data_IF_552439532510
#
_entry.id   IF_552439532510
#
_cell.length_a   1.000
_cell.length_b   1.000
_cell.length_c   1.000
_cell.angle_alpha   90.00
_cell.angle_beta   90.00
_cell.angle_gamma   90.00
#
_symmetry.space_group_name_H-M   'P 1'
#
loop_
_entity.id
_entity.type
_entity.pdbx_description
1 polymer ?
#
# COMPACT_ATOMS: atom_id res chain seq x y z
N UNK A 1 1.33 11.61 -10.49
CA UNK A 1 2.06 12.18 -9.05
C UNK A 1 3.88 12.56 -9.47
N UNK A 2 4.68 13.19 -9.67
CA UNK A 2 5.72 13.57 -10.36
C UNK A 2 6.77 13.48 -9.26
N UNK A 3 6.13 13.72 -7.86
CA UNK A 3 6.38 14.31 -7.35
C UNK A 3 6.59 13.54 -5.62
N UNK A 4 7.04 13.10 -4.72
CA UNK A 4 6.40 13.59 -3.32
C UNK A 4 6.97 13.51 -1.85
N UNK A 5 6.65 14.02 -1.30
CA UNK A 5 7.44 14.38 0.06
C UNK A 5 7.35 13.28 0.98
N UNK A 6 8.94 13.34 1.62
CA UNK A 6 8.39 12.44 2.94
C UNK A 6 8.13 13.42 4.17
N UNK A 7 6.48 12.94 4.48
CA UNK A 7 6.38 13.90 5.77
C UNK A 7 6.62 13.10 7.04
N UNK A 8 6.39 13.67 8.17
CA UNK A 8 7.15 13.89 9.53
C UNK A 8 7.15 12.17 10.14
N UNK A 9 6.06 11.64 9.88
CA UNK A 9 5.80 10.19 10.37
C UNK A 9 7.37 9.59 9.24
N UNK A 10 7.73 9.47 8.54
CA UNK A 10 8.82 8.89 7.67
C UNK A 10 7.77 8.17 6.42
N UNK A 11 6.55 8.16 6.77
CA UNK A 11 5.83 8.14 5.22
C UNK A 11 5.57 8.95 4.08
N UNK A 12 5.08 9.17 3.20
CA UNK A 12 5.35 10.23 2.08
C UNK A 12 3.81 10.92 2.80
N UNK A 13 3.59 12.22 2.52
CA UNK A 13 2.83 13.06 3.14
C UNK A 13 1.56 13.11 2.60
N UNK A 14 0.53 13.00 3.04
CA UNK A 14 -1.05 12.22 2.66
C UNK A 14 -1.06 11.13 2.32
N UNK A 15 0.11 10.50 2.34
CA UNK A 15 -0.44 8.92 2.78
C UNK A 15 -1.26 8.15 4.00
N UNK A 16 -1.81 7.35 4.34
CA UNK A 16 -2.30 6.75 5.36
C UNK A 16 -2.56 7.87 6.33
N UNK A 17 -3.06 8.82 6.39
CA UNK A 17 -3.20 9.76 7.10
C UNK A 17 -4.86 9.77 7.41
N UNK A 18 -5.74 9.20 6.55
CA UNK A 18 -6.79 8.85 7.03
C UNK A 18 -7.34 7.53 7.15
N UNK A 19 -8.56 7.31 8.42
CA UNK A 19 -8.84 6.04 8.53
C UNK A 19 -10.11 6.41 8.64
N UNK A 20 -11.04 5.50 8.32
CA UNK A 20 -12.47 5.17 8.43
C UNK A 20 -12.91 4.73 10.01
N UNK A 21 -13.95 4.99 10.79
CA UNK A 21 -14.00 4.44 12.00
C UNK A 21 -15.26 4.25 12.03
N UNK A 22 -15.56 3.12 12.51
CA UNK A 22 -17.57 2.78 12.70
C UNK A 22 -17.99 3.59 14.05
N UNK A 23 -18.98 3.43 14.83
CA UNK A 23 -19.43 3.86 15.64
C UNK A 23 -18.70 3.36 17.27
N UNK A 24 -18.19 2.07 17.23
CA UNK A 24 -18.08 1.15 17.94
C UNK A 24 -16.24 1.27 18.25
N UNK A 25 -15.83 2.65 17.33
CA UNK A 25 -14.58 3.02 17.85
C UNK A 25 -13.73 2.04 16.78
N UNK A 26 -14.04 0.98 16.13
CA UNK A 26 -13.28 -0.07 15.02
C UNK A 26 -13.22 0.63 13.85
N UNK A 27 -12.16 1.06 13.02
CA UNK A 27 -11.56 0.89 11.80
C UNK A 27 -12.33 0.06 10.83
N UNK A 28 -12.21 0.84 9.63
CA UNK A 28 -13.18 0.34 8.74
C UNK A 28 -12.37 -0.14 7.75
N UNK A 29 -11.71 -1.07 7.11
CA UNK A 29 -10.84 -1.59 6.24
C UNK A 29 -11.43 -2.42 5.19
N UNK A 30 -10.23 -2.90 3.98
CA UNK A 30 -10.24 -3.53 3.03
C UNK A 30 -10.02 -5.17 3.15
N UNK A 31 -9.40 -5.62 4.75
CA UNK A 31 -9.26 -6.61 5.29
C UNK A 31 -10.58 -7.40 5.77
N UNK A 32 -11.80 -6.34 6.35
CA UNK A 32 -13.04 -7.26 7.41
C UNK A 32 -14.00 -6.95 6.12
N UNK A 33 -13.68 -6.10 5.14
CA UNK A 33 -15.17 -5.24 5.38
C UNK A 33 -14.92 -5.08 3.51
N UNK A 34 -15.53 -5.87 2.60
CA UNK A 34 -15.32 -6.64 1.50
C UNK A 34 -15.95 -5.26 0.10
N UNK A 35 -16.90 -4.49 1.03
CA UNK A 35 -17.41 -3.18 0.17
C UNK A 35 -16.64 -1.66 0.13
N UNK A 36 -15.15 -2.10 0.84
CA UNK A 36 -14.61 -1.16 0.63
C UNK A 36 -13.88 -1.43 -0.76
N UNK A 37 -13.68 -2.23 -1.35
CA UNK A 37 -13.03 -2.52 -2.58
C UNK A 37 -13.61 -1.96 -3.68
N UNK A 38 -15.37 -2.11 -3.76
CA UNK A 38 -15.98 -1.15 -4.70
C UNK A 38 -16.12 0.47 -4.84
N UNK A 39 -15.52 0.88 -3.91
CA UNK A 39 -15.08 2.44 -3.86
C UNK A 39 -14.08 2.86 -4.72
N UNK A 40 -14.03 3.98 -5.23
CA UNK A 40 -13.01 5.05 -6.10
C UNK A 40 -12.90 6.11 -5.89
N UNK A 41 -11.51 6.47 -5.53
CA UNK A 41 -11.27 7.19 -5.28
C UNK A 41 -10.60 8.12 -6.05
N UNK A 42 -10.71 9.41 -6.71
CA UNK A 42 -10.21 10.50 -7.97
C UNK A 42 -10.14 11.75 -6.97
N UNK A 43 -8.71 11.59 -7.36
CA UNK A 43 -7.82 13.03 -6.80
C UNK A 43 -7.80 13.83 -7.61
N UNK A 44 -8.59 15.47 -7.34
CA UNK A 44 -7.53 16.35 -8.23
C UNK A 44 -5.56 16.45 -8.08
N UNK A 45 -5.28 16.78 -9.68
CA UNK A 45 -4.12 16.77 -9.81
C UNK A 45 -3.24 17.54 -8.88
N UNK A 46 -3.72 18.42 -8.60
CA UNK A 46 -3.08 19.55 -6.88
C UNK A 46 -3.68 18.74 -5.84
N UNK A 47 -4.18 17.48 -5.37
CA UNK A 47 -4.32 17.29 -4.36
C UNK A 47 -5.32 18.10 -3.62
N UNK A 48 -6.15 19.44 -3.80
CA UNK A 48 -6.70 19.92 -3.10
C UNK A 48 -8.16 19.24 -2.89
N UNK A 49 -8.37 18.08 -3.51
CA UNK A 49 -10.05 17.43 -3.65
C UNK A 49 -9.83 16.15 -4.03
N UNK A 50 -10.95 15.25 -3.27
CA UNK A 50 -11.25 14.34 -3.96
C UNK A 50 -12.16 13.66 -4.49
N UNK A 51 -12.98 12.80 -4.81
CA UNK A 51 -14.25 12.45 -5.53
C UNK A 51 -14.16 10.57 -5.13
N UNK A 52 -15.45 10.82 -4.57
CA UNK A 52 -15.58 9.16 -4.16
C UNK A 52 -16.83 8.66 -4.96
N UNK A 53 -16.72 7.76 -5.72
CA UNK A 53 -17.94 7.24 -6.72
C UNK A 53 -17.74 5.23 -6.11
N UNK A 54 -18.70 4.90 -6.73
CA UNK A 54 -18.78 3.65 -6.64
C UNK A 54 -19.60 2.92 -7.35
N UNK A 55 -18.85 2.48 -8.74
CA UNK A 55 -19.24 2.10 -9.94
C UNK A 55 -20.13 1.01 -10.04
N UNK A 56 -21.89 0.68 -10.23
CA UNK A 56 -22.41 0.06 -10.39
C UNK A 56 -23.22 -0.33 -9.31
N UNK A 57 -22.82 0.68 -8.88
CA UNK A 57 -23.97 0.31 -6.99
C UNK A 57 -25.34 0.66 -6.93
N UNK A 58 -26.31 -0.70 -6.82
CA UNK A 58 -27.81 -0.48 -7.35
C UNK A 58 -28.61 0.51 -6.38
N UNK A 59 -28.00 1.04 -5.33
CA UNK A 59 -28.38 2.14 -4.76
C UNK A 59 -28.35 3.18 -4.98
N UNK A 60 -27.53 3.44 -5.86
CA UNK A 60 -27.00 5.06 -6.74
C UNK A 60 -26.57 6.02 -5.84
N UNK A 61 -25.83 5.47 -4.87
CA UNK A 61 -24.67 6.38 -4.02
C UNK A 61 -24.39 7.53 -4.97
N UNK A 62 -24.81 8.53 -4.60
CA UNK A 62 -24.10 9.73 -5.64
C UNK A 62 -22.04 10.13 -5.76
N UNK A 63 -22.27 10.12 -6.80
CA UNK A 63 -20.70 10.55 -6.49
C UNK A 63 -20.45 12.15 -6.11
N UNK A 64 -19.54 12.03 -5.05
CA UNK A 64 -19.65 13.39 -4.45
C UNK A 64 -18.00 13.60 -3.88
N UNK A 65 -17.56 15.17 -4.54
CA UNK A 65 -16.33 15.72 -3.82
C UNK A 65 -16.43 16.24 -2.62
N UNK A 66 -15.05 16.58 -2.23
CA UNK A 66 -14.62 16.60 -0.98
C UNK A 66 -13.24 17.71 -0.79
N UNK A 67 -13.15 18.54 -0.12
CA UNK A 67 -11.81 19.29 -0.09
C UNK A 67 -11.23 18.44 0.97
N UNK A 68 -9.99 18.33 0.46
CA UNK A 68 -8.96 17.51 0.68
C UNK A 68 -7.39 18.52 1.48
N UNK A 69 -6.96 18.24 2.52
CA UNK A 69 -7.47 17.52 3.59
C UNK A 69 -8.51 18.03 4.46
N UNK A 70 -9.62 18.86 4.32
CA UNK A 70 -10.39 19.53 5.57
C UNK A 70 -11.67 19.44 5.40
N UNK A 71 -12.45 18.60 4.04
CA UNK A 71 -13.69 18.04 4.89
C UNK A 71 -14.06 16.47 5.11
N UNK A 72 -13.22 16.74 5.99
CA UNK A 72 -13.60 15.10 6.66
C UNK A 72 -15.41 15.00 7.39
N UNK A 73 -15.94 15.61 7.22
CA UNK A 73 -17.45 15.51 7.88
C UNK A 73 -18.69 15.23 7.17
N UNK A 74 -18.16 16.12 6.02
CA UNK A 74 -18.94 15.50 4.59
C UNK A 74 -18.86 14.72 3.70
N UNK A 75 -17.18 13.94 4.02
CA UNK A 75 -17.06 12.80 3.50
C UNK A 75 -17.34 11.20 5.04
N UNK A 76 -17.54 11.92 6.40
CA UNK A 76 -17.93 10.97 7.09
C UNK A 76 -19.80 10.77 6.44
N UNK A 77 -20.20 11.80 6.28
CA UNK A 77 -21.75 11.11 5.84
C UNK A 77 -22.02 10.32 4.54
N UNK A 78 -20.89 10.66 3.75
CA UNK A 78 -21.24 9.95 2.21
C UNK A 78 -20.61 8.49 2.36
N UNK A 79 -19.59 8.31 3.36
CA UNK A 79 -19.07 6.80 3.90
C UNK A 79 -20.36 6.11 5.29
N UNK A 80 -21.41 7.08 5.48
CA UNK A 80 -22.05 6.93 6.55
C UNK A 80 -23.48 6.19 5.93
N UNK A 81 -24.01 6.88 4.84
CA UNK A 81 -24.67 6.64 3.22
C UNK A 81 -24.10 5.41 3.08
N UNK A 82 -23.43 4.85 2.56
CA UNK A 82 -22.24 4.16 1.98
C UNK A 82 -22.64 2.97 2.65
N UNK A 83 -21.98 2.56 3.78
CA UNK A 83 -21.62 1.24 4.46
C UNK A 83 -23.54 1.57 5.14
N UNK A 84 -24.13 2.31 5.62
CA UNK A 84 -25.72 2.24 6.15
C UNK A 84 -25.38 1.53 7.76
N UNK A 85 -23.95 2.56 8.37
CA UNK A 85 -23.78 3.00 9.61
C UNK A 85 -22.87 4.18 9.79
N UNK A 86 -23.44 4.58 11.03
CA UNK A 86 -22.40 5.66 11.74
C UNK A 86 -20.49 5.80 11.11
N UNK A 87 -20.23 6.55 10.00
CA UNK A 87 -18.91 5.84 10.04
C UNK A 87 -18.15 7.65 10.19
N UNK A 88 -17.31 7.61 10.77
CA UNK A 88 -15.86 8.87 11.45
C UNK A 88 -15.08 8.80 10.22
N UNK A 89 -14.55 9.55 9.01
CA UNK A 89 -13.13 10.07 9.09
C UNK A 89 -12.37 10.31 9.96
N UNK A 90 -11.32 10.19 10.10
CA UNK A 90 -10.49 10.57 10.92
C UNK A 90 -9.33 10.85 10.46
N UNK A 91 -8.46 11.89 10.72
CA UNK A 91 -7.16 12.75 10.29
C UNK A 91 -6.16 12.51 11.43
N UNK A 92 -4.58 11.70 11.42
CA UNK A 92 -3.99 11.86 12.19
C UNK A 92 -2.58 11.52 11.11
N UNK A 93 -1.31 12.69 11.91
CA UNK A 93 -0.03 12.50 11.07
C UNK A 93 0.43 11.61 11.32
N UNK A 94 0.09 10.08 12.28
CA UNK A 94 1.11 9.77 13.10
C UNK A 94 1.06 8.41 12.13
N UNK A 95 0.46 8.45 10.91
CA UNK A 95 0.11 6.92 10.00
C UNK A 95 -1.28 6.22 10.92
N UNK A 96 -1.46 5.42 9.44
CA UNK A 96 -2.25 4.46 9.88
C UNK A 96 -2.31 3.30 11.19
N UNK A 97 -3.90 3.24 11.37
CA UNK A 97 -3.26 2.39 13.12
C UNK A 97 -2.81 1.30 13.01
N UNK A 98 -2.96 0.43 11.35
CA UNK A 98 -2.41 -0.83 11.14
C UNK A 98 -0.90 -0.85 11.07
N UNK A 99 -0.03 0.42 10.73
CA UNK A 99 1.53 0.37 9.76
C UNK A 99 2.24 0.06 11.10
N UNK A 100 2.00 -0.45 12.03
CA UNK A 100 3.05 -0.45 13.18
C UNK A 100 4.32 0.19 12.87
N UNK A 101 5.62 -0.84 13.49
CA UNK A 101 6.85 0.47 13.23
C UNK A 101 7.37 0.64 12.11
N UNK A 102 6.90 -0.01 10.82
CA UNK A 102 7.54 0.16 9.39
C UNK A 102 6.44 1.16 8.93
N UNK A 103 6.59 2.47 9.04
CA UNK A 103 5.45 3.76 8.68
C UNK A 103 6.19 4.35 7.06
N UNK A 104 7.48 4.05 6.86
CA UNK A 104 8.00 4.22 5.49
C UNK A 104 7.24 3.58 4.54
N UNK A 105 7.22 4.10 3.29
CA UNK A 105 7.04 3.42 2.00
C UNK A 105 7.78 2.34 1.72
N UNK A 106 6.80 1.39 1.12
CA UNK A 106 6.81 -0.36 0.68
C UNK A 106 7.34 -0.06 -0.35
N UNK A 107 8.35 -0.64 -0.74
CA UNK A 107 9.05 -0.85 -2.33
C UNK A 107 8.91 -1.89 -2.74
N UNK A 108 8.37 -2.30 -4.05
CA UNK A 108 8.37 -3.58 -5.28
C UNK A 108 9.13 -3.04 -6.05
N UNK A 109 9.67 -3.82 -7.00
CA UNK A 109 10.00 -4.30 -8.47
C UNK A 109 9.07 -4.57 -9.43
N UNK A 110 9.34 -3.48 -10.49
CA UNK A 110 8.16 -3.62 -11.53
C UNK A 110 8.26 -5.26 -12.05
N UNK A 111 9.33 -6.02 -11.98
CA UNK A 111 9.88 -7.61 -12.49
C UNK A 111 9.05 -8.02 -11.17
N UNK A 112 9.23 -7.98 -10.39
CA UNK A 112 8.01 -8.53 -9.11
C UNK A 112 6.87 -8.95 -9.25
N UNK A 113 6.09 -7.78 -10.04
CA UNK A 113 4.68 -7.47 -10.29
C UNK A 113 4.56 -8.43 -11.28
N UNK A 114 5.57 -8.31 -12.34
CA UNK A 114 4.99 -9.03 -14.15
C UNK A 114 5.12 -10.69 -13.36
N UNK A 115 6.01 -11.21 -12.67
CA UNK A 115 6.35 -12.27 -11.83
C UNK A 115 4.76 -12.93 -11.76
N UNK A 116 4.03 -12.06 -10.37
CA UNK A 116 2.90 -12.50 -10.21
C UNK A 116 1.57 -12.00 -11.41
N UNK A 117 1.68 -11.17 -12.48
CA UNK A 117 0.77 -12.01 -13.51
C UNK A 117 1.44 -12.88 -14.33
N UNK A 118 2.31 -13.63 -14.31
CA UNK A 118 2.88 -15.15 -14.91
C UNK A 118 2.25 -15.88 -13.91
N UNK A 119 2.19 -15.70 -12.68
CA UNK A 119 1.37 -16.55 -11.43
C UNK A 119 -0.04 -16.74 -11.73
N UNK A 120 -0.20 -15.43 -12.13
CA UNK A 120 -2.21 -15.34 -12.07
C UNK A 120 -2.60 -14.95 -13.91
N UNK A 121 -2.67 -15.15 -14.58
CA UNK A 121 -2.83 -14.74 -15.83
C UNK A 121 -3.94 -13.92 -16.03
N UNK A 122 -5.13 -13.98 -15.46
CA UNK A 122 -6.09 -13.40 -15.29
C UNK A 122 -5.66 -11.79 -14.43
N UNK A 123 -4.79 -11.78 -13.96
CA UNK A 123 -4.01 -10.24 -13.13
C UNK A 123 -3.62 -9.76 -14.39
N UNK A 124 -4.00 -8.60 -14.58
CA UNK A 124 -3.15 -7.38 -15.05
C UNK A 124 -2.17 -7.30 -14.12
N UNK A 125 -1.15 -6.19 -15.29
CA UNK A 125 0.21 -5.47 -14.24
C UNK A 125 -0.69 -4.10 -12.85
N UNK A 126 -1.78 -3.51 -13.93
CA UNK A 126 -2.46 -2.46 -13.06
C UNK A 126 -3.35 -3.10 -11.45
N UNK A 127 -4.00 -4.23 -12.31
CA UNK A 127 -4.28 -4.92 -10.99
C UNK A 127 -3.71 -5.54 -10.24
N UNK A 128 -2.62 -5.94 -10.07
CA UNK A 128 -1.96 -6.42 -9.51
C UNK A 128 -0.99 -4.78 -7.97
N UNK A 129 -1.01 -3.81 -9.09
CA UNK A 129 -0.63 -2.51 -8.37
C UNK A 129 -1.85 -2.41 -7.19
N UNK A 130 -3.00 -2.15 -8.00
CA UNK A 130 -4.46 -1.99 -7.09
C UNK A 130 -4.36 -3.09 -5.71
N UNK A 131 -4.14 -4.49 -6.05
CA UNK A 131 -4.47 -5.63 -4.75
C UNK A 131 -3.12 -5.45 -4.10
N UNK A 132 -1.67 -5.35 -4.57
CA UNK A 132 -0.31 -5.27 -3.92
C UNK A 132 -0.13 -3.44 -2.54
N UNK A 133 -0.95 -2.76 -3.74
CA UNK A 133 -0.37 -1.66 -3.15
C UNK A 133 0.83 -1.17 -2.15
N UNK A 134 1.41 -1.36 -3.12
CA UNK A 134 2.98 -1.24 -2.60
C UNK A 134 2.99 0.73 -2.89
N UNK A 135 3.49 1.20 -2.14
CA UNK A 135 4.04 3.20 -2.19
C UNK A 135 5.35 2.96 -3.26
N UNK A 136 6.23 2.54 -3.27
CA UNK A 136 7.35 2.65 -4.72
C UNK A 136 7.40 1.84 -5.61
N UNK A 137 7.19 1.66 -6.72
CA UNK A 137 8.01 1.15 -7.54
C UNK A 137 9.28 1.51 -8.62
N UNK A 138 10.33 0.33 -8.09
CA UNK A 138 11.46 0.57 -8.76
C UNK A 138 11.32 -0.40 -10.27
N UNK A 139 12.14 0.07 -11.04
CA UNK A 139 12.47 -0.63 -12.06
C UNK A 139 14.06 -0.90 -12.82
N UNK A 140 14.05 -1.13 -13.69
CA UNK A 140 15.56 -1.99 -14.27
C UNK A 140 16.39 -2.73 -13.18
N UNK A 141 15.43 -3.74 -12.49
CA UNK A 141 16.18 -5.00 -11.74
C UNK A 141 14.96 -6.03 -11.75
N UNK A 142 15.99 -7.08 -11.59
CA UNK A 142 15.15 -8.24 -11.54
C UNK A 142 14.08 -8.84 -10.89
N UNK A 143 12.75 -9.37 -10.78
CA UNK A 143 11.95 -9.98 -10.04
C UNK A 143 12.65 -10.35 -8.84
N UNK A 144 11.84 -9.91 -7.64
CA UNK A 144 12.48 -9.81 -6.61
C UNK A 144 13.67 -9.20 -6.05
N UNK A 145 14.27 -8.45 -6.70
CA UNK A 145 15.15 -7.13 -5.91
C UNK A 145 15.48 -7.29 -4.87
N UNK A 146 14.10 -6.24 -4.69
CA UNK A 146 13.55 -5.72 -3.42
C UNK A 146 13.85 -6.86 -1.93
N UNK A 147 14.00 -7.83 -2.63
CA UNK A 147 14.47 -8.81 -1.14
C UNK A 147 16.22 -8.83 -0.99
N UNK A 148 16.86 -7.82 -1.51
CA UNK A 148 17.99 -7.53 -0.98
C UNK A 148 17.98 -6.22 0.06
N UNK A 149 17.00 -5.63 0.14
CA UNK A 149 16.69 -4.24 1.00
C UNK A 149 15.99 -4.90 2.19
N UNK A 150 16.45 -5.85 2.84
CA UNK A 150 16.35 -6.49 4.42
C UNK A 150 17.42 -7.33 4.92
N UNK A 151 17.68 -7.36 6.07
CA UNK A 151 18.38 -8.49 6.39
C UNK A 151 18.36 -9.47 7.27
N UNK A 152 19.43 -10.41 6.96
CA UNK A 152 19.24 -11.89 7.57
C UNK A 152 18.26 -12.31 9.22
N UNK A 153 18.91 -10.94 10.14
CA UNK A 153 18.06 -10.89 11.38
C UNK A 153 16.75 -9.83 11.15
N UNK A 154 16.11 -9.55 12.21
CA UNK A 154 15.14 -8.97 12.25
C UNK A 154 15.68 -8.01 13.28
N UNK A 155 16.64 -7.82 13.86
CA UNK A 155 17.50 -6.87 14.44
C UNK A 155 18.15 -6.03 14.02
N UNK A 156 18.36 -6.05 12.35
CA UNK A 156 19.13 -5.15 11.63
C UNK A 156 18.15 -4.93 10.43
N UNK A 157 19.01 -3.45 10.02
CA UNK A 157 18.33 -3.02 8.91
C UNK A 157 18.95 -3.54 7.61
N UNK A 158 18.60 -3.02 6.23
CA UNK A 158 19.12 -2.69 5.46
C UNK A 158 19.21 -1.50 5.01
N UNK A 159 20.52 0.20 4.91
CA UNK A 159 20.15 1.07 4.52
C UNK A 159 20.57 1.56 3.56
N UNK A 160 19.75 1.90 2.55
CA UNK A 160 20.07 2.39 1.18
C UNK A 160 19.28 4.16 1.13
N UNK A 161 19.89 4.47 0.15
CA UNK A 161 19.39 5.65 -0.64
C UNK A 161 18.34 6.10 -1.82
N UNK A 162 17.61 6.73 -1.32
CA UNK A 162 16.89 7.18 -2.85
C UNK A 162 16.91 8.62 -3.53
N UNK A 163 18.61 8.64 -4.70
CA UNK A 163 18.81 10.24 -4.60
C UNK A 163 19.45 10.71 -3.28
N UNK A 164 19.06 11.60 -2.10
CA UNK A 164 19.49 11.74 -0.97
C UNK A 164 18.64 11.74 -0.11
N UNK A 165 17.65 10.87 0.17
CA UNK A 165 16.75 10.17 1.30
C UNK A 165 16.98 9.12 1.44
N UNK A 166 17.19 8.85 2.87
CA UNK A 166 17.86 7.76 3.67
C UNK A 166 16.69 6.80 3.79
N UNK A 167 17.11 5.53 3.50
CA UNK A 167 15.89 4.58 3.80
C UNK A 167 16.41 3.34 4.68
N UNK A 168 15.83 2.83 5.58
CA UNK A 168 15.90 1.32 6.22
C UNK A 168 14.56 0.69 5.76
N UNK A 169 15.61 -0.19 5.24
CA UNK A 169 14.70 -1.54 4.63
C UNK A 169 14.52 -2.82 5.74
N UNK A 170 13.61 -3.08 6.65
CA UNK A 170 13.54 -4.07 8.11
C UNK A 170 12.95 -5.10 7.48
N UNK A 171 11.63 -5.61 6.74
CA UNK A 171 11.20 -7.05 6.49
C UNK A 171 10.81 -7.14 5.29
N UNK A 172 10.48 -8.17 5.03
CA UNK A 172 9.68 -8.70 4.05
C UNK A 172 8.49 -8.52 4.32
N UNK A 173 7.49 -7.71 3.48
CA UNK A 173 6.15 -7.60 4.15
C UNK A 173 4.79 -8.57 3.72
N UNK A 174 4.58 -9.23 5.01
CA UNK A 174 4.23 -10.21 5.15
C UNK A 174 2.14 -9.33 4.83
N UNK A 175 1.65 -9.93 4.01
CA UNK A 175 0.25 -10.13 3.49
C UNK A 175 -0.42 -10.43 3.89
N UNK A 176 -1.51 -9.07 3.97
CA UNK A 176 -3.33 -9.42 4.56
C UNK A 176 -3.87 -9.56 3.38
N UNK A 177 -5.39 -10.57 3.49
CA UNK A 177 -6.29 -10.99 2.64
C UNK A 177 -6.44 -9.87 1.13
N UNK A 178 -6.24 -8.51 1.74
CA UNK A 178 -6.70 -8.08 0.89
C UNK A 178 -5.98 -7.93 -1.09
N UNK A 179 -4.84 -8.81 -1.25
CA UNK A 179 -4.54 -9.11 -2.85
C UNK A 179 -5.16 -10.23 -3.12
N UNK A 180 -6.10 -11.31 -2.19
CA UNK A 180 -6.33 -12.09 -2.78
C UNK A 180 -8.20 -11.64 -3.06
N UNK A 181 -8.52 -10.72 -3.29
CA UNK A 181 -9.70 -9.56 -3.71
C UNK A 181 -9.44 -8.98 -4.97
N UNK A 182 -10.25 -8.98 -5.39
CA UNK A 182 -10.41 -8.44 -7.06
C UNK A 182 -10.44 -7.41 -6.79
N UNK A 183 -9.66 -6.37 -7.42
CA UNK A 183 -10.02 -4.58 -6.76
C UNK A 183 -11.02 -3.96 -7.40
N UNK A 184 -11.87 -4.78 -8.26
CA UNK A 184 -12.93 -3.93 -8.89
C UNK A 184 -14.45 -4.27 -8.14
N UNK A 185 -14.39 -5.40 -7.88
CA UNK A 185 -15.70 -6.43 -7.25
C UNK A 185 -14.90 -6.79 -5.63
N UNK A 186 -14.13 -6.73 -5.29
CA UNK A 186 -14.10 -7.35 -3.64
C UNK A 186 -14.25 -8.87 -3.91
N UNK A 187 -14.28 -9.47 -4.71
CA UNK A 187 -14.47 -11.02 -5.00
C UNK A 187 -12.91 -11.43 -4.35
N UNK A 188 -13.69 -12.81 -3.23
CA UNK A 188 -11.98 -12.91 -2.92
C UNK A 188 -12.13 -14.20 -3.66
N UNK A 189 -10.99 -14.44 -4.14
CA UNK A 189 -10.27 -15.58 -4.37
C UNK A 189 -9.40 -16.80 -3.25
N UNK A 190 -10.28 -17.85 -3.45
CA UNK A 190 -10.06 -18.71 -2.12
C UNK A 190 -8.82 -19.57 -2.44
N UNK A 191 -8.33 -19.40 -3.60
CA UNK A 191 -6.91 -19.99 -4.06
C UNK A 191 -5.67 -19.46 -4.47
N UNK A 192 -5.79 -17.83 -4.25
CA UNK A 192 -4.97 -16.96 -3.90
C UNK A 192 -3.71 -17.19 -3.55
N UNK A 193 -3.94 -17.22 -2.21
CA UNK A 193 -3.18 -17.05 -1.22
C UNK A 193 -2.12 -18.40 -1.05
N UNK A 194 -3.00 -19.46 -1.40
CA UNK A 194 -2.09 -20.59 -1.48
C UNK A 194 -0.91 -20.57 -2.42
N UNK A 195 -1.87 -20.36 -4.19
CA UNK A 195 -0.84 -20.90 -4.88
C UNK A 195 0.15 -19.56 -4.56
N UNK A 196 0.17 -18.56 -4.70
CA UNK A 196 1.09 -17.18 -4.35
C UNK A 196 2.17 -17.73 -3.68
N UNK A 197 1.72 -18.20 -2.11
CA UNK A 197 3.44 -18.91 -1.60
C UNK A 197 3.57 -19.64 -1.86
N UNK A 198 3.08 -20.87 -2.91
CA UNK A 198 3.96 -21.72 -3.44
C UNK A 198 5.04 -21.17 -4.72
N UNK A 199 4.31 -20.23 -5.20
CA UNK A 199 5.20 -20.08 -6.69
C UNK A 199 6.12 -19.31 -5.83
N UNK A 200 5.87 -18.12 -4.92
CA UNK A 200 6.99 -17.31 -4.44
C UNK A 200 8.26 -18.31 -3.52
N UNK A 201 7.51 -18.98 -2.72
CA UNK A 201 8.73 -20.05 -2.41
C UNK A 201 9.63 -21.06 -3.46
N UNK A 202 8.96 -21.19 -4.55
CA UNK A 202 9.82 -22.19 -5.75
C UNK A 202 10.73 -20.92 -6.63
N UNK A 203 10.67 -19.78 -6.27
CA UNK A 203 11.69 -18.79 -6.96
C UNK A 203 11.77 -17.90 -5.92
N UNK A 204 12.37 -18.22 -5.11
CA UNK A 204 12.95 -17.35 -4.37
C UNK A 204 14.26 -17.27 -4.41
N UNK A 205 15.15 -15.96 -4.59
CA UNK A 205 16.43 -16.03 -5.14
C UNK A 205 17.08 -15.92 -4.52
N UNK A 206 18.77 -16.23 -4.71
CA UNK A 206 19.73 -16.49 -3.86
C UNK A 206 20.03 -15.68 -3.12
N UNK A 207 19.80 -14.41 -3.59
CA UNK A 207 20.25 -13.26 -2.61
C UNK A 207 18.80 -12.97 -1.43
N UNK A 208 18.05 -12.95 -1.57
CA UNK A 208 16.80 -13.52 -0.52
C UNK A 208 17.69 -14.01 1.07
N UNK A 209 17.46 -13.36 1.79
CA UNK A 209 17.55 -14.09 3.65
C UNK A 209 16.19 -15.24 3.45
N UNK A 210 16.36 -16.55 3.26
CA UNK A 210 15.44 -17.52 3.17
C UNK A 210 14.85 -17.33 4.66
N UNK A 211 15.74 -16.91 5.80
CA UNK A 211 15.52 -17.37 7.48
C UNK A 211 14.20 -16.04 7.19
N UNK A 212 14.33 -14.69 6.85
CA UNK A 212 13.26 -14.29 6.83
C UNK A 212 11.89 -14.44 6.20
N UNK A 213 11.29 -15.70 5.71
CA UNK A 213 10.23 -16.65 5.48
C UNK A 213 9.68 -17.07 6.09
N UNK A 214 9.06 -17.02 6.97
CA UNK A 214 8.41 -18.03 8.41
C UNK A 214 7.36 -18.62 6.94
N UNK A 215 6.39 -17.77 6.57
CA UNK A 215 5.83 -18.07 5.39
C UNK A 215 5.62 -17.02 3.89
N UNK A 216 5.44 -17.69 3.23
CA UNK A 216 5.99 -17.54 1.72
C UNK A 216 4.78 -16.29 0.87
N UNK A 217 3.47 -16.00 2.30
CA UNK A 217 2.56 -14.92 0.98
C UNK A 217 3.48 -13.52 2.00
N UNK A 218 4.07 -13.33 1.00
CA UNK A 218 5.46 -11.99 1.63
C UNK A 218 5.75 -11.45 0.62
N UNK A 219 5.45 -10.02 0.08
CA UNK A 219 5.80 -9.46 -1.02
C UNK A 219 6.14 -7.68 -1.15
N UNK A 220 6.95 -7.30 -1.62
CA UNK A 220 7.33 -6.06 -1.40
C UNK A 220 8.42 -5.65 0.25
N UNK A 221 9.43 -4.87 0.21
CA UNK A 221 10.08 -4.80 1.50
C UNK A 221 9.06 -3.26 2.08
N UNK A 222 9.06 -3.75 3.40
CA UNK A 222 8.83 -2.64 4.90
C UNK A 222 9.89 -2.14 4.75
N UNK A 223 9.89 -0.36 4.42
CA UNK A 223 10.85 0.46 5.31
C UNK A 223 10.13 0.89 6.57
N UNK A 224 11.60 2.00 6.87
CA UNK A 224 11.33 3.31 7.46
C UNK A 224 12.29 4.21 7.17
N UNK A 225 11.92 5.34 7.48
CA UNK A 225 13.01 6.54 7.03
C UNK A 225 13.14 7.81 8.31
N UNK A 226 14.16 7.94 8.45
CA UNK A 226 14.58 8.65 9.65
C UNK A 226 13.97 10.13 9.52
N UNK A 227 13.72 10.41 10.83
CA UNK A 227 12.65 11.72 10.93
C UNK A 227 13.79 13.09 10.00
N UNK A 228 14.97 12.65 10.24
CA UNK A 228 15.98 13.73 9.46
C UNK A 228 15.24 13.85 8.14
N UNK A 229 15.13 12.95 7.59
CA UNK A 229 14.63 13.02 5.94
C UNK A 229 13.35 13.81 5.81
N UNK A 230 12.66 13.85 6.89
CA UNK A 230 11.04 15.11 6.54
C UNK A 230 11.53 15.84 5.96
N UNK A 231 10.68 16.17 5.04
CA UNK A 231 10.75 17.53 3.91
C UNK A 231 11.13 17.00 3.08
N UNK A 232 12.14 15.97 2.83
CA UNK A 232 12.75 15.84 1.43
C UNK A 232 11.97 15.64 0.25
N UNK A 233 12.06 15.63 -0.92
CA UNK A 233 11.11 15.30 -1.99
C UNK A 233 11.88 13.75 -3.08
N UNK A 234 10.67 12.92 -3.51
CA UNK A 234 11.08 12.24 -4.49
C UNK A 234 10.63 12.39 -5.60
N UNK A 235 11.01 11.97 -6.74
CA UNK A 235 10.47 12.26 -8.24
C UNK A 235 10.69 11.17 -8.59
N UNK A 236 9.56 10.94 -9.64
CA UNK A 236 10.21 9.79 -10.75
C UNK A 236 11.01 10.02 -11.53
N UNK A 237 12.17 8.33 -11.78
CA UNK A 237 13.10 8.39 -12.24
C UNK A 237 14.73 8.52 -11.03
N UNK A 238 14.22 8.81 -10.30
CA UNK A 238 14.94 8.85 -8.96
C UNK A 238 16.04 7.60 -8.49
N UNK A 239 17.02 7.65 -8.88
CA UNK A 239 17.83 6.51 -8.39
C UNK A 239 18.07 5.91 -7.30
N UNK A 240 17.86 4.19 -7.00
CA UNK A 240 17.95 3.90 -5.65
C UNK A 240 19.43 3.37 -5.84
N UNK A 241 20.24 3.45 -4.59
CA UNK A 241 21.62 3.63 -4.12
C UNK A 241 21.78 2.72 -3.07
N UNK A 242 22.48 0.94 -3.52
CA UNK A 242 23.03 0.43 -2.53
C UNK A 242 23.86 1.29 -1.99
N UNK A 243 24.63 0.46 -0.83
CA UNK A 243 25.72 1.31 0.19
C UNK A 243 26.75 0.67 -0.77
#
# INVERSE_FOLDING_TARGET
MNEARIGPNGGLELDRVWALYSADGRWVNGKRTAATHLIRAAYAADISSVTFTVPGDRRKIPAMSFAFPGDTDGASEWFSMYFEQAIQVRYTRDGFPDDGLATGPTIISTASLEAVCEWFPSITIDEARQRFRTTLEIDGVPAFWEDQLFAESETRVVRFKIVDVAFEGSNPCARCPVPSRDSHTGAADGVFQKRFSEQRRTQLPPWAPAERFDHFYRFAVNTRVPSTETGKLLSLGDPLLLP
#
